data_IF_140411363868
#
_entry.id   IF_140411363868
#
_cell.length_a   1.000
_cell.length_b   1.000
_cell.length_c   1.000
_cell.angle_alpha   90.00
_cell.angle_beta   90.00
_cell.angle_gamma   90.00
#
_symmetry.space_group_name_H-M   'P 1'
#
loop_
_entity.id
_entity.type
_entity.pdbx_description
1 polymer ?
#
# COMPACT_ATOMS: atom_id res chain seq x y z
N UNK A 1 19.57 5.97 -15.75
CA UNK A 1 18.56 6.08 -14.68
C UNK A 1 18.83 4.70 -14.01
N UNK A 2 19.29 4.71 -12.57
CA UNK A 2 19.29 4.01 -11.88
C UNK A 2 18.41 2.73 -11.30
N UNK A 3 18.54 1.42 -10.66
CA UNK A 3 17.42 0.79 -10.13
C UNK A 3 16.47 1.89 -9.31
N UNK A 4 15.26 1.44 -9.27
CA UNK A 4 15.04 2.50 -7.99
C UNK A 4 15.10 1.50 -6.72
N UNK A 5 15.04 2.23 -5.65
CA UNK A 5 15.68 1.86 -4.32
C UNK A 5 14.36 0.98 -3.80
N UNK A 6 13.52 0.79 -4.90
CA UNK A 6 12.87 -0.49 -4.18
C UNK A 6 13.06 -1.52 -4.94
N UNK A 7 13.52 -1.88 -6.57
CA UNK A 7 13.91 -2.57 -7.06
C UNK A 7 15.49 -2.96 -6.05
N UNK A 8 16.61 -2.01 -5.37
CA UNK A 8 17.42 -2.57 -4.98
C UNK A 8 17.28 -3.46 -3.31
N UNK A 9 15.98 -2.62 -3.01
CA UNK A 9 15.44 -3.42 -1.78
C UNK A 9 15.48 -5.37 -1.94
N UNK A 10 14.50 -5.56 -3.14
CA UNK A 10 14.07 -6.83 -3.48
C UNK A 10 15.47 -7.43 -4.15
N UNK A 11 16.14 -6.86 -4.66
CA UNK A 11 17.55 -7.70 -5.62
C UNK A 11 18.27 -8.83 -4.84
N UNK A 12 17.40 -10.42 -5.04
CA UNK A 12 18.20 -11.20 -4.52
C UNK A 12 19.52 -11.34 -5.30
N UNK A 13 20.63 -11.03 -4.99
CA UNK A 13 21.58 -11.34 -5.37
C UNK A 13 22.49 -12.75 -4.96
N UNK A 14 22.31 -13.54 -5.98
CA UNK A 14 22.84 -14.95 -6.35
C UNK A 14 24.86 -14.83 -6.17
N UNK A 15 24.74 -14.54 -4.56
CA UNK A 15 26.57 -15.02 -5.17
C UNK A 15 26.89 -15.20 -4.09
N UNK A 16 28.08 -16.16 -4.05
CA UNK A 16 28.69 -17.10 -2.88
C UNK A 16 29.26 -16.19 -1.87
N UNK A 17 28.37 -15.32 -1.62
CA UNK A 17 28.65 -14.54 0.26
C UNK A 17 27.60 -14.24 0.87
N UNK A 18 27.99 -14.90 2.63
CA UNK A 18 27.25 -15.16 3.76
C UNK A 18 26.25 -14.29 3.79
N UNK A 19 24.92 -14.62 2.90
CA UNK A 19 23.93 -13.32 2.98
C UNK A 19 23.30 -13.77 4.15
N UNK A 20 23.28 -12.49 5.00
CA UNK A 20 22.14 -11.92 6.19
C UNK A 20 21.25 -11.56 5.64
N UNK A 21 20.38 -12.76 5.58
CA UNK A 21 18.67 -12.54 5.14
C UNK A 21 18.54 -11.35 6.67
N UNK A 22 18.40 -10.10 6.23
CA UNK A 22 17.54 -9.53 6.62
C UNK A 22 15.86 -9.63 6.53
N UNK A 23 15.46 -9.51 7.81
CA UNK A 23 13.94 -9.91 7.38
C UNK A 23 13.37 -8.17 6.75
N UNK A 24 12.58 -8.90 5.66
CA UNK A 24 11.80 -7.38 5.33
C UNK A 24 10.63 -7.52 5.41
N UNK A 25 9.99 -6.56 4.94
CA UNK A 25 8.74 -6.38 5.62
C UNK A 25 8.01 -5.09 4.24
N UNK A 26 7.53 -5.72 3.08
CA UNK A 26 6.39 -4.93 1.92
C UNK A 26 4.90 -4.76 2.85
N UNK A 27 4.77 -4.11 2.96
CA UNK A 27 3.20 -3.34 2.89
C UNK A 27 2.41 -2.68 1.72
N UNK A 28 1.53 -3.29 1.01
CA UNK A 28 0.83 -3.26 -0.24
C UNK A 28 -0.15 -2.50 0.16
N UNK A 29 -0.98 -1.33 -0.47
CA UNK A 29 -2.03 -0.63 -0.44
C UNK A 29 -2.97 -0.53 -1.19
N UNK A 30 -4.06 -1.16 -1.38
CA UNK A 30 -5.19 -0.59 -2.22
C UNK A 30 -6.20 0.99 -1.47
N UNK A 31 -5.53 2.34 -1.80
CA UNK A 31 -6.07 3.25 -0.71
C UNK A 31 -7.56 3.49 -1.19
N UNK A 32 -8.21 3.63 -0.14
CA UNK A 32 -10.24 3.91 0.07
C UNK A 32 -10.69 3.66 0.78
N UNK A 33 -12.19 4.33 1.26
CA UNK A 33 -12.82 4.31 2.17
C UNK A 33 -12.75 3.14 2.65
N UNK A 34 -12.87 1.59 1.93
CA UNK A 34 -12.45 0.15 2.23
C UNK A 34 -10.85 0.25 1.85
N UNK A 35 -9.95 0.23 2.42
CA UNK A 35 -8.92 0.06 2.45
C UNK A 35 -8.45 -1.64 2.15
N UNK A 36 -8.01 -2.02 0.94
CA UNK A 36 -7.05 -3.70 1.07
C UNK A 36 -6.08 -3.21 1.13
N UNK A 37 -5.22 -4.39 2.37
CA UNK A 37 -3.42 -4.31 2.81
C UNK A 37 -3.56 -5.35 2.60
N UNK A 38 -2.17 -5.62 2.13
CA UNK A 38 -1.28 -6.90 2.12
C UNK A 38 -0.19 -6.65 2.48
N UNK A 39 0.66 -7.49 3.85
CA UNK A 39 2.08 -7.82 4.06
C UNK A 39 2.59 -9.15 3.93
N UNK A 40 3.79 -8.39 3.46
CA UNK A 40 4.96 -9.77 2.93
C UNK A 40 5.89 -9.74 4.39
N UNK A 41 6.33 -11.26 4.34
CA UNK A 41 6.95 -10.96 5.76
C UNK A 41 7.65 -11.98 5.62
N UNK A 42 8.92 -12.59 5.25
CA UNK A 42 9.96 -13.98 5.13
C UNK A 42 9.57 -14.82 4.31
N UNK A 43 8.72 -14.28 3.07
CA UNK A 43 7.89 -15.51 2.39
C UNK A 43 6.15 -15.47 2.46
N UNK A 44 5.93 -14.96 3.93
CA UNK A 44 4.53 -15.39 4.14
C UNK A 44 3.85 -14.10 3.98
N UNK A 45 3.04 -14.05 3.20
CA UNK A 45 1.66 -13.12 2.96
C UNK A 45 0.51 -13.26 3.76
N UNK A 46 0.36 -11.80 4.29
CA UNK A 46 -1.19 -12.01 5.23
C UNK A 46 -2.04 -10.86 4.42
N UNK A 47 -3.34 -10.99 4.29
CA UNK A 47 -4.18 -9.68 3.52
C UNK A 47 -5.18 -9.45 4.37
N UNK A 48 -6.18 -8.57 4.13
CA UNK A 48 -7.37 -7.83 4.67
C UNK A 48 -7.84 -6.78 4.27
N UNK A 49 -8.56 -6.34 4.26
CA UNK A 49 -9.10 -5.17 4.44
C UNK A 49 -9.69 -4.43 5.78
N UNK A 50 -9.58 -2.94 6.03
CA UNK A 50 -10.61 -2.12 6.61
C UNK A 50 -11.30 -0.85 6.11
N UNK A 51 -12.68 -0.87 6.97
CA UNK A 51 -13.39 -0.01 6.35
C UNK A 51 -13.15 1.18 6.98
N UNK A 52 -13.01 2.05 6.42
CA UNK A 52 -12.37 3.24 7.65
C UNK A 52 -13.70 4.20 7.22
N UNK A 53 -14.60 4.35 6.91
CA UNK A 53 -16.17 4.95 6.78
C UNK A 53 -17.00 4.42 7.59
N UNK A 54 -16.82 3.28 8.61
CA UNK A 54 -18.15 2.85 9.24
C UNK A 54 -18.11 3.40 10.74
N UNK A 55 -18.99 4.13 10.84
CA UNK A 55 -19.23 5.03 12.35
C UNK A 55 -19.57 4.53 13.30
N UNK A 56 -19.05 4.68 14.61
CA UNK A 56 -19.10 3.90 15.75
C UNK A 56 -20.37 4.45 16.36
N UNK A 57 -21.16 5.25 16.01
CA UNK A 57 -22.37 5.83 16.89
C UNK A 57 -22.68 6.20 17.85
N UNK A 58 -21.17 6.51 18.52
CA UNK A 58 -21.34 6.88 19.90
C UNK A 58 -20.68 8.57 19.57
N UNK A 59 -19.98 9.31 18.58
CA UNK A 59 -19.46 10.64 18.20
C UNK A 59 -19.58 11.33 17.05
N UNK A 60 -19.74 12.61 16.73
CA UNK A 60 -19.92 12.84 15.31
C UNK A 60 -18.93 12.53 14.79
N UNK A 61 -19.15 11.88 13.25
CA UNK A 61 -18.50 11.51 12.79
C UNK A 61 -18.15 12.30 11.22
N UNK A 62 -17.12 13.70 11.55
CA UNK A 62 -17.23 14.48 9.99
C UNK A 62 -16.14 13.94 9.03
N UNK A 63 -16.24 14.60 7.79
CA UNK A 63 -15.76 13.89 7.08
C UNK A 63 -14.04 13.62 7.23
N UNK A 64 -13.61 14.06 8.13
CA UNK A 64 -11.92 13.74 8.49
C UNK A 64 -11.74 12.42 8.78
N UNK A 65 -12.87 12.01 9.79
CA UNK A 65 -12.56 10.80 10.63
C UNK A 65 -12.14 9.60 9.79
N UNK A 66 -12.69 9.36 8.49
CA UNK A 66 -11.87 8.25 8.13
C UNK A 66 -10.52 8.37 7.75
N UNK A 67 -9.73 9.43 7.27
CA UNK A 67 -8.06 10.23 7.85
C UNK A 67 -7.68 9.58 9.02
N UNK A 68 -8.66 9.58 10.06
CA UNK A 68 -8.03 9.52 11.73
C UNK A 68 -8.28 8.16 11.77
N UNK A 69 -9.09 7.36 11.23
CA UNK A 69 -9.23 5.66 11.15
C UNK A 69 -7.83 5.01 10.44
N UNK A 70 -7.69 5.93 9.50
CA UNK A 70 -6.58 5.51 8.70
C UNK A 70 -5.18 5.71 9.00
N UNK A 71 -4.99 7.03 9.91
CA UNK A 71 -3.88 7.20 10.36
C UNK A 71 -3.75 6.01 11.74
N UNK A 72 -4.78 5.54 12.36
CA UNK A 72 -4.76 4.96 13.19
C UNK A 72 -4.22 3.30 12.97
N UNK A 73 -4.96 3.02 12.01
CA UNK A 73 -4.70 1.58 10.96
C UNK A 73 -3.03 1.40 10.98
N UNK A 74 -2.55 2.71 10.09
CA UNK A 74 -0.82 2.64 10.16
C UNK A 74 -0.79 2.61 11.09
N UNK A 75 -1.03 3.33 12.11
CA UNK A 75 -0.04 3.03 13.46
C UNK A 75 -0.19 1.48 14.27
N UNK A 76 -1.20 0.96 14.12
CA UNK A 76 -1.67 -0.14 14.84
C UNK A 76 -0.79 -1.58 14.35
N UNK A 77 -0.48 -1.32 12.86
CA UNK A 77 0.28 -2.30 11.72
C UNK A 77 1.85 -2.63 12.18
N UNK A 78 2.27 -3.53 11.89
CA UNK A 78 3.71 -3.99 12.36
C UNK A 78 4.49 -3.21 11.35
N UNK A 79 5.66 -2.16 11.58
CA UNK A 79 6.34 -1.07 10.61
C UNK A 79 6.95 -1.77 9.42
N UNK A 80 6.59 -1.53 8.60
CA UNK A 80 6.99 -1.88 7.22
C UNK A 80 8.27 -1.55 6.89
N UNK A 81 9.20 -2.59 6.48
CA UNK A 81 10.71 -1.90 5.72
C UNK A 81 10.30 -0.83 4.20
N UNK A 82 9.53 -0.60 3.58
CA UNK A 82 8.82 -0.62 2.43
C UNK A 82 7.14 -0.36 2.42
N UNK A 83 6.59 0.56 1.75
CA UNK A 83 5.16 0.58 1.37
C UNK A 83 5.09 0.57 -0.25
N UNK A 84 4.15 0.19 -0.56
CA UNK A 84 3.95 0.08 -1.89
C UNK A 84 2.32 0.37 -2.02
N UNK A 85 1.59 1.25 -2.93
CA UNK A 85 0.18 1.25 -2.79
C UNK A 85 -0.21 1.65 -4.45
N UNK A 86 -1.55 1.47 -4.97
CA UNK A 86 -2.11 1.05 -6.00
C UNK A 86 -2.02 3.05 -6.80
N UNK A 87 -1.57 3.80 -7.72
CA UNK A 87 -0.91 5.16 -7.95
C UNK A 87 -2.75 4.76 -8.94
N UNK A 88 -3.77 5.67 -8.21
CA UNK A 88 -4.87 5.90 -9.29
C UNK A 88 -4.46 7.20 -9.86
N UNK A 89 -4.31 7.31 -11.33
CA UNK A 89 -4.28 8.41 -11.68
C UNK A 89 -5.52 9.34 -12.78
N UNK A 90 -7.04 8.40 -12.52
CA UNK A 90 -7.96 8.60 -13.09
C UNK A 90 -9.30 8.45 -12.05
N UNK A 91 -9.99 9.47 -11.61
CA UNK A 91 -11.11 9.64 -10.69
C UNK A 91 -12.22 9.78 -11.04
N UNK A 92 -13.18 9.07 -10.66
CA UNK A 92 -14.69 9.46 -11.38
C UNK A 92 -15.50 10.62 -10.65
N UNK A 93 -14.56 11.32 -10.42
CA UNK A 93 -15.24 12.26 -10.08
C UNK A 93 -14.12 13.09 -9.09
N UNK A 94 -14.58 14.22 -8.52
CA UNK A 94 -13.95 15.35 -7.42
C UNK A 94 -14.09 14.45 -6.36
N UNK A 95 -15.14 14.03 -5.61
CA UNK A 95 -15.14 13.26 -4.27
C UNK A 95 -14.08 12.46 -4.01
N UNK A 96 -13.68 11.28 -5.38
CA UNK A 96 -12.94 10.23 -5.00
C UNK A 96 -11.84 11.05 -5.49
N UNK A 97 -11.30 11.57 -6.09
CA UNK A 97 -10.27 11.99 -5.70
C UNK A 97 -9.55 13.10 -4.76
N UNK A 98 -10.24 13.67 -3.94
CA UNK A 98 -10.12 14.00 -2.99
C UNK A 98 -9.99 13.27 -1.31
N UNK A 99 -10.82 12.43 -1.79
CA UNK A 99 -10.41 11.25 -0.43
C UNK A 99 -9.44 10.27 -0.80
N UNK A 100 -9.11 10.16 -2.22
CA UNK A 100 -7.50 9.40 -2.67
C UNK A 100 -6.48 10.37 -2.04
N UNK A 101 -6.26 11.50 -2.75
CA UNK A 101 -5.47 12.49 -2.05
C UNK A 101 -5.54 12.84 -0.90
N UNK A 102 -6.45 12.51 0.09
CA UNK A 102 -6.29 12.66 1.76
C UNK A 102 -5.27 11.33 2.04
N UNK A 103 -5.95 10.10 2.14
CA UNK A 103 -5.37 8.87 1.96
C UNK A 103 -3.85 8.86 1.83
N UNK A 104 -3.73 9.19 0.30
CA UNK A 104 -2.32 9.55 -0.14
C UNK A 104 -1.07 9.86 0.83
N UNK A 105 -2.16 11.75 1.17
CA UNK A 105 -1.24 12.32 1.76
C UNK A 105 -0.73 11.68 3.59
N UNK A 106 -2.15 11.12 4.18
CA UNK A 106 -1.91 11.00 5.45
C UNK A 106 -0.65 9.97 4.91
N UNK A 107 -0.90 8.64 4.14
CA UNK A 107 0.58 7.58 4.37
C UNK A 107 1.69 7.98 4.07
N UNK A 108 2.26 8.96 3.33
CA UNK A 108 3.29 9.63 2.88
C UNK A 108 3.53 10.26 3.97
N UNK A 109 2.90 11.33 4.69
CA UNK A 109 3.40 11.90 6.11
C UNK A 109 3.73 10.80 7.22
N UNK A 110 3.12 9.69 7.25
CA UNK A 110 3.18 8.80 8.07
C UNK A 110 4.43 7.86 7.97
N UNK A 111 4.85 8.02 6.46
CA UNK A 111 5.78 7.09 5.77
C UNK A 111 7.02 8.25 6.44
N UNK A 112 7.08 9.41 6.15
CA UNK A 112 7.85 10.79 5.98
C UNK A 112 8.66 11.13 7.53
N UNK A 113 7.60 10.78 8.36
CA UNK A 113 7.70 11.18 9.66
C UNK A 113 8.67 9.77 10.62
N UNK A 114 8.93 9.03 10.14
CA UNK A 114 9.88 8.12 10.62
C UNK A 114 11.25 8.20 10.23
N UNK A 115 11.86 7.32 11.45
CA UNK A 115 13.32 7.99 11.57
C UNK A 115 13.89 6.41 11.65
N UNK A 116 14.46 5.57 10.51
CA UNK A 116 14.95 6.31 9.59
C UNK A 116 13.51 6.12 8.82
N UNK A 117 13.08 7.28 8.08
CA UNK A 117 11.98 7.61 6.75
C UNK A 117 11.45 6.19 6.35
N UNK A 118 10.56 5.65 6.13
CA UNK A 118 10.10 4.06 4.98
C UNK A 118 9.69 4.65 3.87
N UNK A 119 10.99 3.93 2.63
CA UNK A 119 10.26 4.01 1.33
C UNK A 119 8.86 3.49 1.16
N UNK A 120 8.26 4.79 -0.23
CA UNK A 120 6.79 3.95 -0.19
C UNK A 120 7.28 4.62 -2.05
N UNK A 121 5.81 3.95 -2.82
CA UNK A 121 5.92 3.70 -4.05
C UNK A 121 4.83 3.47 -4.64
N UNK A 122 4.03 4.17 -5.63
CA UNK A 122 2.79 4.42 -6.34
C UNK A 122 3.20 2.89 -7.59
N UNK A 123 2.13 2.26 -7.27
CA UNK A 123 2.87 1.12 -8.54
C UNK A 123 1.14 1.40 -9.15
N UNK A 124 1.16 1.76 -11.32
CA UNK A 124 0.22 1.61 -11.34
C UNK A 124 -0.84 0.87 -11.70
N UNK A 125 -2.29 0.57 -12.13
CA UNK A 125 -3.42 -0.39 -12.21
C UNK A 125 -2.33 -1.36 -13.35
N UNK A 126 -2.44 -0.92 -14.49
CA UNK A 126 -2.08 -1.45 -15.73
C UNK A 126 -0.64 -2.38 -15.14
N UNK A 127 0.42 -1.89 -14.32
CA UNK A 127 1.47 -2.90 -14.15
C UNK A 127 0.97 -4.12 -12.99
N UNK A 128 0.20 -3.54 -12.27
CA UNK A 128 -0.24 -4.58 -11.13
C UNK A 128 -1.21 -5.98 -11.99
N UNK A 129 -2.04 -5.37 -12.85
CA UNK A 129 -2.57 -6.18 -13.93
C UNK A 129 -1.94 -7.36 -14.19
N UNK A 130 -0.53 -6.62 -14.76
CA UNK A 130 -0.14 -7.53 -16.05
C UNK A 130 0.32 -8.46 -15.21
N UNK A 131 1.54 -7.92 -13.87
CA UNK A 131 2.13 -8.53 -12.89
C UNK A 131 1.52 -10.16 -12.84
N UNK A 132 -0.15 -9.61 -12.01
CA UNK A 132 -0.65 -10.84 -11.60
C UNK A 132 -1.51 -12.02 -12.94
N UNK A 133 -1.66 -11.17 -14.23
CA UNK A 133 -2.60 -12.20 -15.02
C UNK A 133 -2.01 -12.08 -16.27
N UNK A 134 -0.56 -11.40 -16.41
CA UNK A 134 -0.18 -11.34 -17.98
C UNK A 134 -0.39 -10.09 -18.61
N UNK A 135 -1.53 -9.44 -18.40
CA UNK A 135 -2.36 -8.76 -19.14
C UNK A 135 -2.58 -7.49 -18.34
N UNK A 136 -2.29 -6.15 -18.65
CA UNK A 136 -2.48 -5.22 -18.82
C UNK A 136 -3.97 -4.11 -18.51
N UNK A 137 -4.40 -4.66 -19.51
CA UNK A 137 -6.17 -4.67 -19.44
C UNK A 137 -7.05 -5.91 -18.58
N UNK A 138 -6.20 -6.62 -17.65
CA UNK A 138 -7.25 -7.78 -17.24
C UNK A 138 -8.68 -7.25 -16.62
N UNK A 139 -9.33 -7.80 -16.56
CA UNK A 139 -10.78 -7.75 -15.77
C UNK A 139 -10.75 -7.78 -14.43
N UNK A 140 -11.82 -7.32 -13.15
CA UNK A 140 -11.77 -8.02 -12.06
C UNK A 140 -11.86 -9.39 -11.87
N UNK A 141 -12.76 -10.16 -12.52
CA UNK A 141 -12.70 -11.42 -12.49
C UNK A 141 -11.41 -12.07 -13.18
N UNK A 142 -10.82 -11.72 -13.72
CA UNK A 142 -9.54 -12.58 -14.26
C UNK A 142 -7.79 -11.72 -13.01
N UNK A 143 -8.33 -10.85 -12.37
CA UNK A 143 -7.28 -10.91 -11.21
C UNK A 143 -7.67 -12.09 -10.15
N UNK A 144 -9.09 -12.30 -10.18
CA UNK A 144 -9.51 -12.72 -8.65
C UNK A 144 -9.01 -14.10 -8.90
N UNK A 145 -9.05 -14.68 -10.27
CA UNK A 145 -8.74 -16.23 -10.84
C UNK A 145 -7.17 -16.49 -10.89
N UNK A 146 -6.15 -14.87 -10.51
CA UNK A 146 -4.69 -14.89 -10.79
C UNK A 146 -4.21 -15.11 -9.18
#
# INVERSE_FOLDING_TARGET
MGPSDFDTLFAITSGAETTTYVSRTLLALDLGGTTGWAMWRDGVVTSGSVDLTKKDGKRFDGPGMKFVRFTRFLRSTPLPDCVAFEEVRRHRGVAAAHAYGGYLSHLTAFCDAREPQIPYEGIGVGTIKKRATGNGAATKEMMIEA
#
